data_IF_883577038839
#
_entry.id   IF_883577038839
#
_cell.length_a   1.000
_cell.length_b   1.000
_cell.length_c   1.000
_cell.angle_alpha   90.00
_cell.angle_beta   90.00
_cell.angle_gamma   90.00
#
_symmetry.space_group_name_H-M   'P 1'
#
loop_
_entity.id
_entity.type
_entity.pdbx_description
1 polymer ?
#
# COMPACT_ATOMS: atom_id res chain seq x y z
N UNK A 1 -14.26 -4.24 13.17
CA UNK A 1 -13.25 -4.23 12.02
C UNK A 1 -13.97 -4.28 10.70
N UNK A 2 -13.89 -3.28 9.73
CA UNK A 2 -14.85 -3.11 8.64
C UNK A 2 -14.04 -4.33 8.09
N UNK A 3 -14.85 -4.97 7.01
CA UNK A 3 -14.42 -6.21 6.26
C UNK A 3 -13.51 -5.64 5.17
N UNK A 4 -13.71 -4.63 4.81
CA UNK A 4 -12.40 -4.30 3.86
C UNK A 4 -11.20 -3.52 4.39
N UNK A 5 -11.68 -3.08 5.02
CA UNK A 5 -10.24 -2.62 5.79
C UNK A 5 -9.63 -3.30 6.29
N UNK A 6 -9.75 -4.58 6.51
CA UNK A 6 -9.57 -6.08 7.01
C UNK A 6 -8.59 -6.23 5.81
N UNK A 7 -8.97 -6.67 4.53
CA UNK A 7 -8.75 -7.37 3.42
C UNK A 7 -7.91 -6.31 2.63
N UNK A 8 -7.97 -5.09 2.97
CA UNK A 8 -6.79 -4.18 2.60
C UNK A 8 -5.53 -4.34 3.36
N UNK A 9 -5.65 -4.45 4.53
CA UNK A 9 -4.24 -4.89 5.74
C UNK A 9 -4.05 -6.12 5.37
N UNK A 10 -4.76 -7.18 4.68
CA UNK A 10 -4.08 -8.72 4.26
C UNK A 10 -3.16 -8.64 3.30
N UNK A 11 -3.75 -7.66 1.77
CA UNK A 11 -3.08 -7.47 1.28
C UNK A 11 -2.45 -6.65 1.19
N UNK A 12 -2.06 -5.82 1.72
CA UNK A 12 -0.77 -4.73 2.44
C UNK A 12 0.59 -5.66 3.31
N UNK A 13 0.10 -6.41 3.91
CA UNK A 13 1.05 -7.96 4.70
C UNK A 13 1.53 -8.72 3.69
N UNK A 14 0.57 -9.12 2.89
CA UNK A 14 1.58 -10.17 1.69
C UNK A 14 2.67 -9.26 0.59
N UNK A 15 2.36 -8.32 0.28
CA UNK A 15 3.08 -7.47 -0.48
C UNK A 15 4.23 -7.25 0.28
N UNK A 16 4.72 -6.27 1.75
CA UNK A 16 5.26 -6.26 2.56
C UNK A 16 5.97 -7.65 2.63
N UNK A 17 6.00 -8.79 3.09
CA UNK A 17 6.06 -10.29 3.18
C UNK A 17 6.97 -10.40 2.10
N UNK A 18 6.20 -10.31 0.73
CA UNK A 18 7.21 -10.63 -0.55
C UNK A 18 8.18 -9.67 -1.16
N UNK A 19 7.83 -8.77 -0.81
CA UNK A 19 8.70 -7.42 -1.42
C UNK A 19 9.70 -7.02 -0.21
N UNK A 20 9.41 -6.88 0.93
CA UNK A 20 10.19 -6.03 1.49
C UNK A 20 10.97 -7.34 2.87
N UNK A 21 11.71 -7.91 1.59
CA UNK A 21 12.72 -8.79 2.35
C UNK A 21 13.22 -8.68 3.66
N UNK A 22 14.24 -7.76 3.86
CA UNK A 22 14.82 -7.70 4.82
C UNK A 22 14.56 -6.61 6.20
N UNK A 23 13.52 -5.83 5.46
CA UNK A 23 12.67 -4.65 6.38
C UNK A 23 11.92 -5.05 6.85
N UNK A 24 10.97 -5.98 6.66
CA UNK A 24 9.33 -6.94 7.04
C UNK A 24 9.93 -7.53 8.36
N UNK A 25 11.14 -8.26 8.82
CA UNK A 25 11.33 -8.68 10.01
C UNK A 25 11.06 -7.55 11.23
N UNK A 26 11.93 -6.20 10.84
CA UNK A 26 11.39 -5.23 11.79
C UNK A 26 10.56 -4.85 12.07
N UNK A 27 9.21 -5.04 11.48
CA UNK A 27 7.95 -4.90 11.56
C UNK A 27 7.33 -6.02 12.39
N UNK A 28 7.82 -6.99 12.60
CA UNK A 28 7.16 -8.54 13.33
C UNK A 28 7.47 -7.89 14.99
N UNK A 29 8.23 -6.93 15.01
CA UNK A 29 8.62 -6.15 16.67
C UNK A 29 7.84 -5.27 16.85
N UNK A 30 7.11 -5.31 16.15
CA UNK A 30 5.63 -3.78 16.75
C UNK A 30 4.54 -4.53 16.87
N UNK A 31 3.42 -4.16 17.49
CA UNK A 31 2.29 -4.12 18.14
C UNK A 31 1.63 -4.53 16.68
N UNK A 32 0.35 -4.89 16.49
CA UNK A 32 -0.38 -5.63 15.97
C UNK A 32 -1.41 -4.21 14.71
N UNK A 33 -1.72 -3.81 15.29
CA UNK A 33 -1.95 -2.49 15.39
C UNK A 33 -1.02 -1.60 14.16
N UNK A 34 0.49 -1.02 14.63
CA UNK A 34 1.18 -0.64 14.39
C UNK A 34 1.99 -1.24 13.07
N UNK A 35 2.10 -2.14 12.97
CA UNK A 35 3.01 -3.60 12.03
C UNK A 35 2.00 -3.25 10.82
N UNK A 36 0.19 -3.21 10.92
CA UNK A 36 -0.42 -3.24 9.59
C UNK A 36 -0.59 -1.76 9.42
N UNK A 37 -0.72 -0.90 10.01
CA UNK A 37 -0.20 0.31 9.46
C UNK A 37 1.18 0.46 8.81
N UNK A 38 2.14 -0.67 9.44
CA UNK A 38 3.61 -0.12 8.13
C UNK A 38 3.84 -0.80 7.30
N UNK A 39 2.52 -1.88 7.07
CA UNK A 39 2.66 -3.20 6.14
C UNK A 39 1.72 -1.95 4.68
N UNK A 40 1.23 -1.26 5.29
CA UNK A 40 -0.12 -0.26 4.59
C UNK A 40 0.93 0.97 3.84
N UNK A 41 1.69 1.42 4.76
CA UNK A 41 2.47 2.42 4.19
C UNK A 41 3.60 1.99 3.43
N UNK A 42 4.19 0.67 3.70
CA UNK A 42 5.19 0.10 2.73
C UNK A 42 4.19 -0.49 1.43
N UNK A 43 3.64 -0.87 1.34
CA UNK A 43 2.52 -1.68 -0.04
C UNK A 43 2.64 -0.32 -1.01
N UNK A 44 1.74 1.09 0.00
CA UNK A 44 1.93 2.71 -0.90
C UNK A 44 2.83 2.83 -1.96
N UNK A 45 4.10 2.67 -0.72
CA UNK A 45 5.41 3.81 -0.89
C UNK A 45 6.14 2.59 -2.34
N UNK A 46 6.02 0.84 -2.32
CA UNK A 46 6.26 -0.15 -3.04
C UNK A 46 5.36 0.53 -4.76
N UNK A 47 4.31 0.78 -4.19
CA UNK A 47 3.35 0.98 -5.61
C UNK A 47 3.98 2.16 -6.55
N UNK A 48 4.35 3.45 -5.98
CA UNK A 48 5.06 4.35 -6.07
C UNK A 48 6.12 3.77 -6.80
N UNK A 49 7.19 3.37 -6.15
CA UNK A 49 8.43 2.95 -6.98
C UNK A 49 8.25 2.29 -8.23
N UNK A 50 7.05 1.41 -8.23
CA UNK A 50 6.96 0.40 -9.34
C UNK A 50 6.65 1.35 -10.34
N UNK A 51 5.49 2.37 -10.03
CA UNK A 51 5.14 3.09 -10.73
C UNK A 51 6.45 3.66 -12.09
N UNK A 52 7.62 4.67 -10.45
CA UNK A 52 8.25 5.29 -11.28
C UNK A 52 9.58 4.74 -11.59
N UNK A 53 9.92 3.26 -11.46
CA UNK A 53 11.17 3.01 -12.06
C UNK A 53 10.90 2.02 -12.89
N UNK A 54 10.01 1.60 -13.75
CA UNK A 54 9.74 1.11 -14.92
C UNK A 54 9.79 1.80 -16.12
N UNK A 55 10.85 0.99 -16.88
CA UNK A 55 11.46 1.37 -18.37
C UNK A 55 10.17 2.09 -18.98
N UNK A 56 10.28 3.23 -19.61
CA UNK A 56 9.61 3.75 -20.69
C UNK A 56 8.60 4.73 -19.18
N UNK A 57 8.54 4.60 -17.96
CA UNK A 57 7.45 5.25 -17.16
C UNK A 57 7.45 6.70 -17.39
N UNK A 58 6.03 7.00 -17.37
CA UNK A 58 5.38 8.71 -18.04
C UNK A 58 4.75 8.98 -16.67
N UNK A 59 4.24 10.18 -16.44
CA UNK A 59 3.66 10.99 -15.14
C UNK A 59 1.95 10.26 -15.39
N UNK A 60 1.71 9.88 -16.50
CA UNK A 60 0.06 9.54 -16.17
C UNK A 60 -0.42 8.59 -15.40
N UNK A 61 0.91 7.12 -14.86
CA UNK A 61 -0.08 6.65 -14.18
C UNK A 61 -0.11 7.31 -12.57
N UNK A 62 1.02 7.86 -12.53
CA UNK A 62 1.63 8.10 -11.11
C UNK A 62 0.44 9.35 -10.80
N UNK A 63 -0.27 10.59 -11.71
CA UNK A 63 -0.90 11.11 -11.74
C UNK A 63 -2.34 10.24 -10.99
N UNK A 64 -2.63 9.44 -12.06
CA UNK A 64 -3.70 8.45 -11.77
C UNK A 64 -3.88 7.94 -10.37
N UNK A 65 -2.45 7.47 -10.04
CA UNK A 65 -2.50 7.19 -8.54
C UNK A 65 -2.53 8.47 -7.26
N UNK A 66 -1.59 9.60 -7.25
CA UNK A 66 -2.23 10.13 -6.93
C UNK A 66 -3.72 10.76 -6.73
N UNK A 67 -4.61 10.57 -8.00
CA UNK A 67 -6.01 10.89 -7.70
C UNK A 67 -6.59 9.51 -6.68
N UNK A 68 -6.08 8.74 -6.56
CA UNK A 68 -6.77 7.92 -6.07
C UNK A 68 -6.29 8.30 -4.75
N UNK A 69 -5.22 8.36 -4.26
CA UNK A 69 -4.83 8.74 -2.86
C UNK A 69 -6.09 9.81 -2.62
N UNK A 70 -6.36 11.49 -3.18
CA UNK A 70 -6.86 12.24 -2.97
C UNK A 70 -8.40 11.55 -2.53
N UNK A 71 -8.93 11.08 -3.43
CA UNK A 71 -10.43 10.34 -3.06
C UNK A 71 -10.21 9.09 -1.91
N UNK A 72 -9.49 8.74 -1.73
CA UNK A 72 -9.40 7.85 -1.03
C UNK A 72 -9.23 8.60 0.85
N UNK A 73 -8.73 9.54 0.78
CA UNK A 73 -8.75 10.55 1.65
C UNK A 73 -9.89 11.32 1.96
N UNK A 74 -10.79 11.20 1.04
CA UNK A 74 -12.21 12.31 1.03
C UNK A 74 -13.31 10.88 1.20
N UNK A 75 -12.60 9.52 1.12
CA UNK A 75 -13.45 8.91 2.03
C UNK A 75 -14.24 7.92 0.67
N UNK A 76 -13.72 8.40 -0.78
CA UNK A 76 -14.01 7.52 -1.46
C UNK A 76 -12.86 6.17 -2.33
N UNK A 77 -13.23 5.26 -2.26
CA UNK A 77 -11.94 4.16 -2.41
C UNK A 77 -12.48 3.49 -3.68
N UNK A 78 -11.18 3.32 -4.58
CA UNK A 78 -11.37 2.74 -5.74
C UNK A 78 -10.87 1.36 -5.39
N UNK A 79 -11.63 0.62 -6.29
CA UNK A 79 -11.67 -0.68 -5.95
C UNK A 79 -10.03 -1.34 -5.86
N UNK A 80 -8.61 -0.60 -6.08
CA UNK A 80 -7.56 -1.30 -5.83
C UNK A 80 -7.24 -1.74 -4.23
N UNK A 81 -6.74 -2.93 -4.34
CA UNK A 81 -6.53 -3.50 -3.05
C UNK A 81 -5.51 -2.67 -1.51
N UNK A 82 -4.69 -2.12 -1.93
CA UNK A 82 -4.37 -0.82 -0.98
C UNK A 82 -5.03 -0.10 -0.15
N UNK A 83 -6.34 0.28 -1.27
CA UNK A 83 -7.16 1.18 -0.28
C UNK A 83 -8.37 0.45 0.05
N UNK A 84 -8.85 0.52 1.20
CA UNK A 84 -10.19 -0.14 1.90
C UNK A 84 -11.02 -0.04 1.23
#
# INVERSE_FOLDING_TARGET
>A
MNPEVARSYDYCRRVARQRAKNFYYSFLLLSTQQRSGMCAIYAFMRYCDDLSDEPGATRAPIERWRCQLEEALEGRFSGHPVWP
#
